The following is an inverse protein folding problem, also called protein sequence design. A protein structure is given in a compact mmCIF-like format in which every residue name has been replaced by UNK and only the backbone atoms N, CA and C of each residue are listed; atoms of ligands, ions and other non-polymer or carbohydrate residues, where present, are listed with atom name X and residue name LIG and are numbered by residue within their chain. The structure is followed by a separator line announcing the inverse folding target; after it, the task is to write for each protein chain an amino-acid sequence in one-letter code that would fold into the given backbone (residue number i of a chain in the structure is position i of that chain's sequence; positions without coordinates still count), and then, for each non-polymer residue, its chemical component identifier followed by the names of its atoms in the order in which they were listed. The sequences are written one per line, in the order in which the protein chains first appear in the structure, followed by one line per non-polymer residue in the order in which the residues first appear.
data_IF_974978023939
#
_entry.id   IF_974978023939
#
_cell.length_a   1.000
_cell.length_b   1.000
_cell.length_c   1.000
_cell.angle_alpha   90.00
_cell.angle_beta   90.00
_cell.angle_gamma   90.00
#
_symmetry.space_group_name_H-M   'P 1'
#
loop_
_entity.id
_entity.type
_entity.pdbx_description
1 polymer ?
#
# COMPACT_ATOMS: atom_id res chain seq x y z
N UNK A 1 0.89 34.47 7.52
CA UNK A 1 0.51 33.51 8.12
C UNK A 1 1.64 32.39 6.99
N UNK A 2 2.29 31.86 7.45
CA UNK A 2 3.29 30.67 6.65
C UNK A 2 2.40 29.70 5.59
N UNK A 3 1.82 29.50 4.59
CA UNK A 3 1.41 28.27 3.82
C UNK A 3 2.03 27.53 2.85
N UNK A 4 1.44 26.54 2.95
CA UNK A 4 1.83 25.61 1.94
C UNK A 4 0.82 24.35 1.39
N UNK A 5 1.31 24.58 -0.01
CA UNK A 5 0.23 23.31 -1.09
C UNK A 5 0.61 22.00 -0.78
N UNK A 6 -0.42 21.07 -0.89
CA UNK A 6 -0.28 19.46 -0.85
C UNK A 6 -1.24 19.18 -1.68
N UNK A 7 -0.81 18.56 -2.99
CA UNK A 7 -1.46 18.34 -4.11
C UNK A 7 -1.58 17.12 -3.99
N UNK A 8 -2.68 16.33 -3.69
CA UNK A 8 -3.30 14.85 -3.41
C UNK A 8 -3.99 14.65 -2.34
N UNK A 9 -5.09 13.94 -2.28
CA UNK A 9 -5.85 13.59 -0.92
C UNK A 9 -5.99 11.85 -0.56
N UNK A 10 -4.78 11.49 -1.10
CA UNK A 10 -4.22 10.17 -1.03
C UNK A 10 -3.45 9.89 0.57
N UNK A 11 -2.99 8.81 0.92
CA UNK A 11 -2.51 8.26 2.18
C UNK A 11 -1.03 9.16 2.63
N UNK A 12 -0.14 9.54 1.30
CA UNK A 12 0.97 10.54 1.60
C UNK A 12 0.58 11.90 1.57
N UNK A 13 -0.41 12.40 0.96
CA UNK A 13 -0.81 13.99 1.81
C UNK A 13 -1.84 13.97 2.83
N UNK A 14 -2.46 13.16 2.66
CA UNK A 14 -2.84 13.10 4.01
C UNK A 14 -2.34 13.34 5.30
N UNK A 15 -1.16 12.19 5.41
CA UNK A 15 -0.32 12.36 6.12
C UNK A 15 0.86 13.10 6.39
N UNK A 16 0.99 13.57 4.75
CA UNK A 16 1.97 15.08 5.18
C UNK A 16 1.24 16.77 5.56
N UNK A 17 0.22 16.90 4.91
CA UNK A 17 -0.59 17.69 5.49
C UNK A 17 -1.28 17.95 7.16
N UNK A 18 -1.30 17.01 7.65
CA UNK A 18 -1.24 16.70 8.78
C UNK A 18 -0.33 17.17 9.64
N UNK A 19 0.76 16.53 9.64
CA UNK A 19 2.24 16.69 10.04
C UNK A 19 2.31 18.52 9.51
N UNK A 20 2.38 18.94 8.87
CA UNK A 20 2.88 20.04 8.35
C UNK A 20 1.56 21.24 9.53
N UNK A 21 0.32 20.94 9.21
CA UNK A 21 -0.41 21.32 10.11
C UNK A 21 -0.73 21.49 11.92
N UNK A 22 -0.02 20.38 12.33
CA UNK A 22 0.29 20.24 13.20
C UNK A 22 1.40 21.01 14.00
N UNK A 23 2.31 21.22 12.84
CA UNK A 23 3.72 22.59 13.21
C UNK A 23 3.24 24.16 13.13
N UNK A 24 1.96 23.60 13.25
CA UNK A 24 1.29 25.34 12.82
C UNK A 24 1.47 26.15 11.72
N UNK A 25 1.63 25.60 10.83
CA UNK A 25 1.74 25.72 9.47
C UNK A 25 0.31 25.71 8.75
N UNK A 26 -0.22 27.08 8.34
CA UNK A 26 -1.64 27.02 7.04
C UNK A 26 -1.50 25.92 6.13
N UNK A 27 -1.98 24.55 5.66
CA UNK A 27 -1.77 23.77 4.62
C UNK A 27 -3.04 23.87 3.58
N UNK A 28 -2.50 24.73 2.06
CA UNK A 28 -3.90 24.09 1.20
C UNK A 28 -3.80 22.80 0.43
N UNK A 29 -4.67 21.78 1.28
CA UNK A 29 -4.79 20.34 0.31
C UNK A 29 -5.81 20.35 -0.63
N UNK A 30 -5.20 19.70 -1.70
CA UNK A 30 -6.24 19.95 -3.49
C UNK A 30 -5.98 18.60 -3.37
N UNK A 31 -7.13 17.93 -3.55
CA UNK A 31 -8.07 17.01 -4.10
C UNK A 31 -8.79 16.91 -4.83
N UNK A 32 -8.86 16.52 -6.02
CA UNK A 32 -9.93 16.60 -7.30
C UNK A 32 -11.02 16.43 -6.89
N UNK A 33 -11.35 14.98 -6.09
CA UNK A 33 -12.78 14.49 -5.70
C UNK A 33 -13.48 15.75 -4.87
N UNK A 34 -14.74 15.45 -5.09
CA UNK A 34 -15.61 14.91 -6.25
C UNK A 34 -15.52 15.53 -7.48
N UNK A 35 -15.25 16.50 -7.93
CA UNK A 35 -15.30 16.94 -9.27
C UNK A 35 -15.16 16.04 -10.55
N UNK A 36 -13.95 15.36 -10.42
CA UNK A 36 -12.30 13.98 -10.90
C UNK A 36 -12.36 12.95 -10.24
N UNK A 37 -12.53 11.73 -10.55
CA UNK A 37 -11.98 10.57 -10.03
C UNK A 37 -11.29 10.07 -10.61
N UNK A 38 -9.94 8.85 -10.22
CA UNK A 38 -9.52 8.61 -10.83
C UNK A 38 -10.23 7.49 -11.32
N UNK A 39 -9.69 6.28 -12.24
CA UNK A 39 -10.41 4.50 -12.68
C UNK A 39 -10.00 4.20 -11.78
N UNK A 40 -9.40 4.53 -10.20
CA UNK A 40 -9.35 3.12 -9.16
C UNK A 40 -10.14 3.80 -7.94
N UNK A 41 -10.74 5.12 -7.74
CA UNK A 41 -11.34 5.74 -6.92
C UNK A 41 -12.75 5.69 -7.02
N UNK A 42 -13.50 5.34 -6.10
CA UNK A 42 -14.88 5.07 -6.29
C UNK A 42 -15.92 6.21 -4.92
N UNK A 43 -15.31 7.17 -4.36
CA UNK A 43 -15.73 7.53 -3.09
C UNK A 43 -14.98 8.88 -3.09
N UNK A 44 -15.35 9.89 -2.68
CA UNK A 44 -15.60 11.23 -1.74
C UNK A 44 -14.03 11.43 -1.23
N UNK A 45 -14.09 10.42 -0.45
CA UNK A 45 -13.42 10.72 0.67
C UNK A 45 -11.92 10.28 0.44
N UNK A 46 -11.54 10.84 1.31
CA UNK A 46 -9.69 11.00 1.39
C UNK A 46 -9.07 9.72 1.72
N UNK A 47 -7.92 9.00 1.26
CA UNK A 47 -7.12 8.36 1.88
C UNK A 47 -7.79 6.32 1.33
N UNK A 48 -8.89 7.11 0.10
CA UNK A 48 -9.42 5.34 0.17
C UNK A 48 -8.38 4.39 -0.74
N UNK A 49 -8.83 3.38 0.22
CA UNK A 49 -7.94 2.25 -0.48
C UNK A 49 -8.10 1.28 -1.39
N UNK A 50 -7.71 1.32 -2.67
CA UNK A 50 -8.31 1.06 -3.99
C UNK A 50 -7.88 -0.09 -4.06
N UNK A 51 -6.82 -1.27 -3.76
CA UNK A 51 -6.57 -2.27 -3.79
C UNK A 51 -6.99 -3.17 -2.98
N UNK A 52 -6.36 -3.13 -1.63
CA UNK A 52 -6.72 -4.05 -0.38
C UNK A 52 -6.93 -3.32 0.72
N UNK A 53 -7.98 -4.04 1.94
CA UNK A 53 -7.67 -2.89 3.18
C UNK A 53 -6.63 -3.43 4.08
N UNK A 54 -5.93 -4.64 3.60
CA UNK A 54 -4.53 -4.38 4.81
C UNK A 54 -3.75 -4.25 4.45
N UNK A 55 -3.07 -3.63 5.87
CA UNK A 55 -1.88 -3.06 5.97
C UNK A 55 -0.65 -3.77 5.90
N UNK A 56 -0.88 -5.34 5.64
CA UNK A 56 0.14 -6.46 5.47
C UNK A 56 0.26 -6.75 7.02
N UNK A 57 1.73 -7.40 7.27
CA UNK A 57 1.56 -7.95 8.85
C UNK A 57 1.80 -6.81 10.14
N UNK A 58 1.65 -7.20 11.20
CA UNK A 58 1.95 -5.89 12.23
C UNK A 58 2.93 -6.32 13.39
N UNK A 59 4.01 -7.56 12.85
CA UNK A 59 4.45 -7.83 13.48
C UNK A 59 5.71 -7.22 13.41
N UNK A 60 6.47 -7.03 14.29
CA UNK A 60 8.10 -6.45 14.68
C UNK A 60 9.14 -7.32 13.91
N UNK A 61 8.70 -8.27 13.87
CA UNK A 61 9.63 -9.64 13.16
C UNK A 61 9.65 -9.27 11.37
N UNK A 62 8.64 -8.52 11.17
CA UNK A 62 8.42 -8.18 9.43
C UNK A 62 8.54 -6.66 9.54
N UNK A 63 9.48 -6.24 8.30
CA UNK A 63 9.82 -4.68 8.08
C UNK A 63 8.58 -3.80 8.08
N UNK A 64 7.58 -4.09 7.45
CA UNK A 64 6.44 -3.19 7.23
C UNK A 64 5.57 -3.20 8.81
N UNK A 65 5.75 -3.83 9.31
CA UNK A 65 4.97 -4.28 10.94
C UNK A 65 5.84 -3.19 11.93
N UNK A 66 7.36 -2.99 11.55
CA UNK A 66 8.50 -2.16 11.80
C UNK A 66 7.97 -0.73 11.27
N UNK A 67 8.08 -0.66 10.70
CA UNK A 67 7.46 0.61 9.56
C UNK A 67 6.61 1.49 10.35
N UNK A 68 5.52 0.39 10.45
CA UNK A 68 3.85 1.21 11.41
C UNK A 68 4.02 1.16 12.69
N UNK A 69 5.21 0.63 13.33
CA UNK A 69 5.71 1.27 14.95
C UNK A 69 5.89 2.41 14.74
N UNK A 70 6.79 2.62 13.76
CA UNK A 70 7.65 3.64 14.11
C UNK A 70 6.87 4.90 13.88
N UNK A 71 5.82 4.91 12.53
CA UNK A 71 4.60 6.06 12.62
C UNK A 71 3.80 5.99 13.58
N UNK A 72 3.51 5.36 14.17
CA UNK A 72 2.65 4.98 15.64
C UNK A 72 3.71 6.13 16.84
N UNK A 73 5.18 5.96 16.70
CA UNK A 73 5.72 6.48 17.83
C UNK A 73 5.98 8.16 17.00
N UNK A 74 5.74 8.47 15.50
CA UNK A 74 5.82 9.69 14.96
C UNK A 74 4.45 10.42 15.14
N UNK A 75 3.39 9.85 15.47
CA UNK A 75 1.90 10.53 15.82
C UNK A 75 1.69 10.38 14.15
N UNK A 76 1.29 9.64 13.87
CA UNK A 76 0.78 9.72 12.27
C UNK A 76 -0.43 9.33 12.30
N UNK A 77 -1.42 10.36 11.43
CA UNK A 77 -2.97 9.93 11.61
C UNK A 77 -2.80 9.07 11.00
N UNK A 78 -2.49 8.25 9.25
CA UNK A 78 -2.91 7.32 9.09
C UNK A 78 -2.59 6.23 10.14
N UNK A 79 -2.00 6.22 10.86
CA UNK A 79 -1.69 4.60 11.43
C UNK A 79 -2.62 5.03 12.94
N UNK A 80 -3.39 5.82 13.47
CA UNK A 80 -4.04 6.09 14.60
C UNK A 80 -5.43 5.37 14.22
N UNK A 81 -5.69 6.03 12.77
CA UNK A 81 -7.22 5.89 12.38
C UNK A 81 -7.32 4.52 12.04
N UNK A 82 -6.20 3.79 11.63
CA UNK A 82 -6.09 2.74 11.37
C UNK A 82 -6.04 1.23 12.15
N UNK A 83 -5.42 1.69 13.40
CA UNK A 83 -5.59 1.05 14.75
C UNK A 83 -7.36 1.01 15.07
N UNK A 84 -7.90 2.38 14.97
CA UNK A 84 -9.34 2.19 15.74
C UNK A 84 -10.40 1.95 14.81
N UNK A 85 -10.03 1.47 13.45
CA UNK A 85 -10.59 1.07 12.34
C UNK A 85 -10.36 -0.41 11.94
N UNK A 86 -9.65 -1.00 12.87
CA UNK A 86 -9.01 -2.58 12.65
C UNK A 86 -10.06 -3.48 12.47
N UNK A 87 -10.12 -4.19 11.66
CA UNK A 87 -10.85 -5.47 11.22
C UNK A 87 -9.84 -6.95 11.99
N UNK A 88 -10.53 -8.17 11.79
CA UNK A 88 -10.20 -9.54 12.28
C UNK A 88 -9.09 -9.59 10.78
N UNK A 89 -7.71 -9.83 10.89
CA UNK A 89 -6.42 -10.06 10.04
C UNK A 89 -5.98 -10.94 10.15
N UNK A 90 -5.91 -11.83 11.66
CA UNK A 90 -4.96 -12.76 12.20
C UNK A 90 -3.89 -12.03 12.72
N UNK A 91 -2.41 -12.07 11.95
CA UNK A 91 -1.18 -11.08 12.47
C UNK A 91 -0.87 -9.64 11.45
N UNK A 92 -2.12 -9.79 10.54
CA UNK A 92 -2.35 -8.58 9.70
C UNK A 92 -2.76 -7.43 10.49
N UNK A 93 -2.22 -6.40 10.29
CA UNK A 93 -3.42 -5.34 10.08
C UNK A 93 -4.26 -4.67 9.36
N UNK A 94 -5.78 -4.82 9.24
CA UNK A 94 -6.45 -4.84 8.01
C UNK A 94 -7.49 -3.54 8.76
N UNK A 95 -8.22 -3.21 7.63
CA UNK A 95 -9.25 -2.06 8.25
C UNK A 95 -10.29 -1.78 7.75
N UNK A 96 -11.53 -1.27 8.15
CA UNK A 96 -12.65 -1.56 7.81
C UNK A 96 -12.25 -0.43 6.63
N UNK A 97 -12.68 -0.70 5.75
CA UNK A 97 -12.05 0.66 4.47
C UNK A 97 -12.99 1.80 4.15
N UNK A 98 -14.30 1.74 4.89
CA UNK A 98 -15.25 3.23 4.54
C UNK A 98 -14.45 3.57 5.56
N UNK A 99 -14.99 3.26 6.68
CA UNK A 99 -15.07 3.49 8.41
C UNK A 99 -13.47 4.60 8.07
N UNK A 100 -12.19 4.01 7.91
CA UNK A 100 -10.94 4.57 7.51
C UNK A 100 -10.88 5.68 6.87
N UNK A 101 -11.51 5.78 5.63
CA UNK A 101 -11.37 6.75 4.58
C UNK A 101 -12.34 7.99 5.64
N UNK A 102 -13.32 7.33 5.81
CA UNK A 102 -14.17 8.50 6.25
C UNK A 102 -13.71 9.09 7.37
N UNK A 103 -13.38 8.65 8.99
CA UNK A 103 -12.28 9.46 9.89
C UNK A 103 -11.28 10.11 9.23
N UNK A 104 -10.58 9.41 8.47
CA UNK A 104 -9.33 10.66 8.16
C UNK A 104 -10.19 11.84 7.45
N UNK A 105 -10.80 11.80 6.65
CA UNK A 105 -11.70 12.98 6.05
C UNK A 105 -12.16 13.92 6.85
N UNK A 106 -12.83 13.37 7.84
CA UNK A 106 -13.34 14.00 9.15
C UNK A 106 -11.99 14.82 9.59
N UNK A 107 -11.28 13.65 10.21
CA UNK A 107 -9.92 14.33 10.67
C UNK A 107 -9.69 16.04 10.33
N UNK A 108 -9.02 15.52 8.99
CA UNK A 108 -8.67 16.76 8.32
C UNK A 108 -9.72 17.87 8.21
N UNK A 109 -10.92 17.50 7.33
CA UNK A 109 -11.64 18.51 7.76
C UNK A 109 -11.90 20.04 8.62
N UNK A 110 -11.85 18.77 10.05
CA UNK A 110 -11.61 19.45 11.36
C UNK A 110 -10.69 20.35 12.30
N UNK A 111 -9.43 20.00 10.92
CA UNK A 111 -8.29 20.66 11.61
C UNK A 111 -8.09 22.23 11.22
N UNK A 112 -7.83 22.77 12.53
CA UNK A 112 -7.48 24.46 12.14
C UNK A 112 -6.90 25.24 11.43
N UNK A 113 -5.86 24.43 10.70
CA UNK A 113 -4.54 24.70 10.26
C UNK A 113 -4.67 24.49 8.62
N UNK A 114 -5.65 23.03 8.42
CA UNK A 114 -5.81 22.75 6.75
C UNK A 114 -6.80 23.18 6.26
N UNK A 115 -6.67 23.51 5.05
CA UNK A 115 -8.00 24.06 3.96
C UNK A 115 -8.34 22.90 2.72
N UNK A 116 -9.72 22.07 2.94
CA UNK A 116 -9.36 21.23 1.63
C UNK A 116 -9.96 21.60 0.79
N UNK A 117 -9.28 21.77 -0.09
CA UNK A 117 -9.74 22.68 -1.49
C UNK A 117 -9.74 21.59 -2.99
N UNK A 118 -11.47 21.25 -3.15
CA UNK A 118 -11.71 20.30 -4.53
C UNK A 118 -11.53 20.88 -5.47
N UNK A 119 -10.20 20.60 -6.23
CA UNK A 119 -9.89 21.34 -7.23
C UNK A 119 -8.55 20.70 -8.18
N UNK A 120 -8.86 19.98 -8.72
CA UNK A 120 -7.59 19.18 -9.98
C UNK A 120 -6.29 20.21 -10.03
N UNK A 121 -5.56 20.05 -9.70
CA UNK A 121 -4.45 20.49 -10.00
C UNK A 121 -3.49 20.66 -11.19
N UNK A 122 -2.96 20.99 -12.20
CA UNK A 122 -2.38 20.45 -13.35
C UNK A 122 -1.00 21.45 -13.29
N UNK A 123 -0.96 22.32 -12.84
CA UNK A 123 0.67 23.08 -12.99
C UNK A 123 1.11 22.41 -11.48
N UNK A 124 2.42 22.68 -11.73
CA UNK A 124 3.47 22.60 -10.30
C UNK A 124 3.31 23.61 -9.73
N UNK A 125 3.14 23.65 -8.39
CA UNK A 125 3.02 24.77 -7.52
C UNK A 125 4.08 25.76 -7.33
N UNK A 126 3.93 26.96 -7.33
CA UNK A 126 5.51 28.06 -7.14
C UNK A 126 6.03 28.42 -5.97
N UNK A 127 4.70 28.00 -4.79
CA UNK A 127 5.18 28.32 -3.45
C UNK A 127 5.47 26.54 -2.69
N UNK A 128 5.78 26.63 -1.58
CA UNK A 128 6.40 25.37 -1.13
C UNK A 128 5.64 24.49 -1.13
N UNK A 129 5.70 23.39 -1.45
CA UNK A 129 4.30 21.93 -2.08
C UNK A 129 5.28 20.45 -1.46
N UNK A 130 4.23 19.98 -0.94
CA UNK A 130 4.32 18.52 -1.54
C UNK A 130 3.16 17.93 -2.90
N UNK A 131 3.45 17.27 -3.94
CA UNK A 131 3.03 16.79 -4.89
C UNK A 131 3.16 15.07 -4.13
N UNK A 132 1.95 14.44 -3.62
CA UNK A 132 1.03 13.50 -3.48
C UNK A 132 0.23 12.92 -3.81
N UNK A 133 0.17 12.84 -5.29
CA UNK A 133 -0.98 12.59 -6.25
C UNK A 133 -0.71 10.88 -6.38
N UNK A 134 0.30 10.47 -6.11
CA UNK A 134 -0.10 9.06 -6.11
C UNK A 134 0.44 8.04 -7.72
N UNK A 135 0.23 7.07 -7.31
CA UNK A 135 0.72 6.24 -9.11
C UNK A 135 -0.18 6.52 -10.15
N UNK A 136 -1.42 6.75 -9.87
CA UNK A 136 -2.47 7.00 -11.28
C UNK A 136 -2.50 8.88 -11.32
N UNK A 137 -1.43 9.31 -11.12
CA UNK A 137 -1.35 10.70 -11.74
C UNK A 137 -0.74 10.55 -13.39
N UNK A 138 -1.96 11.51 -14.16
CA UNK A 138 -1.90 11.63 -15.60
C UNK A 138 -2.44 12.80 -15.75
N UNK A 139 -2.61 13.13 -17.22
CA UNK A 139 -3.13 14.28 -18.16
C UNK A 139 -1.71 15.34 -17.84
N UNK A 140 -1.89 16.34 -17.73
CA UNK A 140 -1.91 17.93 -17.56
C UNK A 140 -0.86 18.16 -16.51
N UNK A 141 -0.49 17.77 -15.45
CA UNK A 141 0.34 17.55 -14.08
C UNK A 141 1.49 16.45 -14.07
N UNK A 142 1.56 14.84 -14.80
CA UNK A 142 2.16 14.48 -14.81
C UNK A 142 3.24 14.73 -15.83
N UNK A 143 2.09 15.25 -17.42
CA UNK A 143 3.41 16.08 -18.51
C UNK A 143 4.07 17.00 -17.67
N UNK A 144 3.69 17.81 -16.64
CA UNK A 144 4.48 19.03 -16.18
C UNK A 144 5.56 18.52 -15.63
N UNK A 145 5.10 17.47 -14.60
CA UNK A 145 6.48 16.89 -13.83
C UNK A 145 7.75 16.10 -14.87
N UNK A 146 6.79 15.64 -15.79
CA UNK A 146 7.82 14.98 -17.22
C UNK A 146 9.14 15.67 -17.69
N UNK A 147 8.07 16.91 -18.18
CA UNK A 147 9.16 18.40 -19.07
C UNK A 147 9.67 18.73 -17.55
N UNK A 148 9.68 18.39 -16.33
CA UNK A 148 10.45 19.03 -15.08
C UNK A 148 11.68 18.13 -14.65
N UNK A 149 11.32 17.44 -15.01
CA UNK A 149 12.34 16.06 -14.38
C UNK A 149 12.96 15.36 -15.49
N UNK A 150 12.55 15.71 -17.32
CA UNK A 150 13.04 14.80 -18.21
C UNK A 150 13.03 13.49 -18.34
N UNK A 151 12.37 12.65 -17.48
CA UNK A 151 12.37 11.53 -16.84
C UNK A 151 10.74 10.85 -16.01
N UNK A 152 10.51 9.64 -16.69
CA UNK A 152 9.84 9.15 -16.18
C UNK A 152 9.59 7.38 -15.71
N UNK A 153 8.73 6.61 -15.45
CA UNK A 153 8.62 5.53 -15.30
C UNK A 153 7.41 5.10 -15.12
N UNK A 154 7.34 3.71 -15.59
CA UNK A 154 5.72 3.49 -15.31
C UNK A 154 5.45 1.55 -15.21
N UNK A 155 5.32 1.18 -14.18
CA UNK A 155 4.32 -0.17 -14.43
C UNK A 155 3.10 -0.76 -14.09
N UNK A 156 2.57 -1.92 -14.03
CA UNK A 156 1.08 -2.52 -13.91
C UNK A 156 1.20 -2.58 -13.20
N UNK A 157 0.06 -2.53 -11.68
CA UNK A 157 -0.36 -3.09 -10.60
C UNK A 157 -1.78 -3.43 -10.94
N UNK A 158 -2.42 -4.44 -10.07
CA UNK A 158 -4.25 -4.97 -10.32
C UNK A 158 -4.63 -5.09 -9.10
N UNK A 159 -5.51 -5.21 -8.63
CA UNK A 159 -6.68 -4.89 -7.74
C UNK A 159 -7.64 -6.43 -7.26
N UNK A 160 -7.55 -6.82 -6.49
CA UNK A 160 -7.81 -8.02 -6.07
C UNK A 160 -9.58 -8.08 -5.89
N UNK A 161 -10.68 -9.08 -6.41
CA UNK A 161 -12.02 -8.92 -5.73
C UNK A 161 -12.75 -9.12 -4.55
N UNK A 162 -13.60 -8.13 -4.87
CA UNK A 162 -14.57 -8.27 -2.97
C UNK A 162 -15.62 -9.31 -3.36
N UNK A 163 -16.07 -9.99 -2.30
CA UNK A 163 -17.12 -10.69 -2.47
C UNK A 163 -18.42 -10.69 -1.43
N UNK A 164 -19.15 -10.55 -1.18
CA UNK A 164 -20.25 -10.80 -0.21
C UNK A 164 -20.21 -11.96 0.55
N UNK A 165 -20.25 -11.77 2.04
CA UNK A 165 -20.65 -13.06 2.51
C UNK A 165 -21.53 -13.97 2.26
N UNK A 166 -22.47 -13.56 2.40
CA UNK A 166 -23.87 -14.22 1.73
C UNK A 166 -24.15 -15.26 0.78
N UNK A 167 -23.37 -14.69 -0.46
CA UNK A 167 -23.28 -15.31 -1.70
C UNK A 167 -22.33 -16.83 -1.78
N UNK A 168 -21.91 -16.80 -0.48
CA UNK A 168 -21.04 -17.82 -0.37
C UNK A 168 -21.30 -19.21 0.14
N UNK A 169 -20.86 -20.59 -0.23
CA UNK A 169 -21.26 -21.83 -0.13
C UNK A 169 -20.81 -21.92 1.85
N UNK A 170 -21.28 -21.68 2.61
CA UNK A 170 -20.11 -22.15 3.93
C UNK A 170 -20.41 -23.40 4.19
N UNK A 171 -20.84 -24.44 3.44
CA UNK A 171 -20.92 -25.74 3.29
C UNK A 171 -19.12 -26.03 2.92
N UNK A 172 -18.84 -25.77 2.01
CA UNK A 172 -17.77 -25.93 1.32
C UNK A 172 -16.12 -24.98 2.18
N UNK A 173 -16.61 -23.48 2.94
CA UNK A 173 -15.51 -23.09 3.19
C UNK A 173 -15.29 -23.49 5.09
N UNK A 174 -13.99 -23.02 5.19
CA UNK A 174 -13.67 -23.59 6.63
C UNK A 174 -13.10 -22.25 7.13
N UNK A 175 -13.38 -21.89 8.55
CA UNK A 175 -12.80 -20.55 9.01
C UNK A 175 -11.33 -20.98 9.90
N UNK A 176 -10.67 -20.47 9.76
CA UNK A 176 -9.37 -20.44 10.12
C UNK A 176 -8.47 -19.42 10.10
N UNK A 177 -7.36 -19.35 10.84
CA UNK A 177 -5.99 -18.54 10.53
C UNK A 177 -4.87 -19.11 10.33
N UNK A 178 -3.71 -18.97 9.42
CA UNK A 178 -2.57 -19.73 9.55
C UNK A 178 -1.92 -19.96 10.77
N UNK A 179 -1.67 -21.24 10.93
CA UNK A 179 -0.73 -21.75 12.60
C UNK A 179 -1.41 -21.51 13.50
N UNK A 180 -2.92 -21.90 13.75
CA UNK A 180 -3.44 -21.87 14.62
C UNK A 180 -3.85 -20.35 15.71
N UNK A 181 -3.75 -19.34 14.62
CA UNK A 181 -3.89 -17.64 15.10
C UNK A 181 -4.90 -17.48 15.30
N UNK A 182 -6.37 -17.91 15.53
CA UNK A 182 -7.53 -17.47 15.28
C UNK A 182 -8.54 -18.05 14.26
N UNK A 183 -9.65 -17.75 13.73
CA UNK A 183 -10.28 -18.22 12.94
C UNK A 183 -10.90 -16.55 11.73
N UNK A 184 -9.74 -15.73 11.86
CA UNK A 184 -10.28 -14.41 11.13
C UNK A 184 -10.53 -14.87 9.32
N UNK A 185 -9.78 -16.00 8.72
CA UNK A 185 -9.49 -16.47 7.34
C UNK A 185 -11.12 -17.01 7.12
N UNK A 186 -11.81 -16.97 5.85
CA UNK A 186 -12.51 -17.93 5.21
C UNK A 186 -11.65 -18.75 4.51
N UNK A 187 -11.32 -20.01 4.38
CA UNK A 187 -10.25 -20.62 3.54
C UNK A 187 -11.70 -21.72 2.42
N UNK A 188 -11.02 -21.85 1.18
CA UNK A 188 -11.69 -22.40 -0.13
C UNK A 188 -10.49 -23.52 -0.03
N UNK A 189 -10.75 -24.87 0.60
CA UNK A 189 -9.74 -26.00 0.40
C UNK A 189 -10.05 -26.46 -1.09
N UNK A 190 -9.18 -26.40 -1.82
CA UNK A 190 -9.08 -27.18 -3.32
C UNK A 190 -8.49 -28.65 -3.22
N UNK A 191 -9.18 -29.77 -3.82
CA UNK A 191 -8.56 -31.08 -4.09
C UNK A 191 -7.32 -30.68 -4.91
N UNK A 192 -6.53 -31.66 -5.28
CA UNK A 192 -5.48 -31.70 -6.70
C UNK A 192 -6.42 -31.69 -8.36
N UNK A 193 -7.74 -31.90 -8.11
CA UNK A 193 -8.21 -32.08 -9.70
C UNK A 193 -9.22 -30.92 -9.44
N UNK A 194 -9.61 -30.72 -8.65
CA UNK A 194 -10.23 -28.71 -8.31
C UNK A 194 -8.81 -27.98 -8.70
N UNK A 195 -8.22 -28.31 -8.00
CA UNK A 195 -6.76 -27.01 -8.51
C UNK A 195 -6.54 -26.82 -10.00
N UNK A 196 -6.00 -28.02 -10.65
CA UNK A 196 -5.36 -28.01 -11.84
C UNK A 196 -6.75 -27.64 -12.81
N UNK A 197 -8.03 -27.80 -12.65
CA UNK A 197 -9.41 -27.59 -13.62
C UNK A 197 -9.01 -25.80 -13.19
N UNK A 198 -8.78 -25.83 -12.27
CA UNK A 198 -8.62 -24.10 -12.32
C UNK A 198 -7.90 -23.60 -12.71
N UNK A 199 -6.55 -24.22 -12.56
CA UNK A 199 -5.38 -23.08 -12.98
C UNK A 199 -5.52 -23.68 -14.60
N UNK A 200 -6.07 -25.00 -15.36
CA UNK A 200 -6.32 -24.40 -16.57
C UNK A 200 -7.60 -23.47 -17.23
N UNK A 201 -8.18 -23.36 -16.45
CA UNK A 201 -9.13 -22.33 -16.74
C UNK A 201 -8.60 -21.18 -16.62
N UNK A 202 -8.11 -20.61 -15.46
CA UNK A 202 -7.49 -19.29 -15.86
C UNK A 202 -5.66 -18.95 -16.61
N UNK A 203 -5.02 -19.97 -16.90
CA UNK A 203 -4.23 -19.67 -17.87
C UNK A 203 -5.31 -19.59 -19.44
N UNK A 204 -6.43 -19.94 -19.66
CA UNK A 204 -7.06 -20.07 -20.68
C UNK A 204 -8.10 -18.47 -21.09
N UNK A 205 -8.12 -17.97 -19.75
CA UNK A 205 -9.18 -17.03 -19.57
C UNK A 205 -8.84 -15.63 -20.61
N UNK A 206 -10.04 -15.10 -20.78
CA UNK A 206 -9.87 -13.67 -21.98
C UNK A 206 -9.46 -12.70 -20.67
N UNK A 207 -8.14 -12.22 -20.69
CA UNK A 207 -8.26 -10.91 -20.33
C UNK A 207 -8.40 -9.07 -20.66
N UNK A 208 -8.46 -8.43 -20.05
CA UNK A 208 -8.71 -6.86 -20.44
C UNK A 208 -7.95 -6.44 -21.68
N UNK A 209 -8.29 -5.71 -22.57
CA UNK A 209 -7.22 -5.82 -23.88
C UNK A 209 -5.99 -4.57 -23.12
N UNK A 210 -5.15 -4.70 -23.10
CA UNK A 210 -4.01 -3.20 -22.35
C UNK A 210 -3.74 -2.88 -24.39
N UNK A 211 -3.57 -1.02 -23.74
CA UNK A 211 -3.43 -0.22 -24.80
C UNK A 211 -1.97 -0.95 -25.35
N UNK A 212 -1.44 -0.84 -26.92
CA UNK A 212 -0.74 -1.47 -27.65
C UNK A 212 0.59 -1.16 -27.23
N UNK A 213 0.82 -0.07 -26.42
CA UNK A 213 2.40 0.16 -26.06
C UNK A 213 2.79 -0.60 -24.88
N UNK A 214 2.99 -1.59 -24.19
CA UNK A 214 3.00 -2.06 -22.87
C UNK A 214 3.66 -3.18 -23.14
N UNK A 215 5.00 -2.88 -23.46
CA UNK A 215 6.05 -4.31 -22.71
C UNK A 215 5.33 -4.69 -21.04
N UNK A 216 4.85 -5.62 -20.61
CA UNK A 216 4.31 -5.63 -19.14
C UNK A 216 5.19 -5.63 -18.69
N UNK A 217 5.40 -4.69 -17.80
CA UNK A 217 6.23 -4.77 -16.86
C UNK A 217 5.58 -4.70 -15.42
N UNK A 218 5.02 -6.09 -14.60
CA UNK A 218 4.46 -6.08 -13.51
C UNK A 218 4.96 -6.06 -12.91
N UNK A 219 4.57 -5.65 -11.40
CA UNK A 219 5.38 -5.10 -10.31
C UNK A 219 5.22 -6.51 -9.29
N UNK A 220 6.23 -7.44 -9.24
CA UNK A 220 6.23 -9.03 -8.67
C UNK A 220 5.38 -9.02 -7.28
N UNK A 221 4.84 -7.74 -6.26
CA UNK A 221 4.00 -8.10 -5.33
C UNK A 221 2.74 -8.05 -5.43
N UNK A 222 2.09 -7.45 -7.06
CA UNK A 222 0.74 -7.29 -7.07
C UNK A 222 0.63 -7.83 -9.49
N UNK A 223 1.50 -9.00 -9.01
CA UNK A 223 1.36 -9.91 -9.84
C UNK A 223 -0.13 -10.43 -10.75
N UNK A 224 -0.82 -10.28 -11.49
CA UNK A 224 -1.87 -10.84 -11.48
C UNK A 224 -1.85 -12.60 -11.75
N UNK A 225 -2.71 -13.25 -10.66
CA UNK A 225 -3.01 -14.36 -10.96
C UNK A 225 -2.92 -15.03 -11.77
N UNK A 226 -3.48 -15.14 -12.95
CA UNK A 226 -3.47 -15.89 -14.58
C UNK A 226 -1.59 -15.73 -14.82
N UNK A 227 -1.22 -14.74 -14.32
CA UNK A 227 0.33 -14.18 -14.54
C UNK A 227 1.13 -15.08 -14.12
N UNK A 228 0.94 -15.22 -13.07
CA UNK A 228 0.91 -15.95 -12.02
C UNK A 228 1.54 -17.75 -12.60
N UNK A 229 0.15 -17.69 -12.85
CA UNK A 229 -0.37 -19.17 -13.03
C UNK A 229 0.43 -19.63 -14.08
N UNK A 230 0.76 -18.74 -15.40
CA UNK A 230 1.47 -18.94 -16.53
C UNK A 230 2.68 -19.16 -16.20
N UNK A 231 3.58 -19.08 -15.23
CA UNK A 231 4.62 -19.65 -15.03
C UNK A 231 4.93 -20.61 -14.49
N UNK A 232 3.93 -21.40 -14.65
CA UNK A 232 4.03 -23.33 -14.32
C UNK A 232 2.64 -23.60 -13.77
N UNK A 233 2.47 -24.73 -13.60
CA UNK A 233 0.98 -25.51 -13.20
C UNK A 233 0.99 -25.17 -11.38
N UNK A 234 2.28 -25.66 -10.78
CA UNK A 234 2.37 -25.39 -9.52
C UNK A 234 2.85 -24.17 -8.82
N UNK A 235 2.46 -23.05 -9.84
CA UNK A 235 3.16 -21.64 -9.45
C UNK A 235 2.59 -21.17 -8.36
N UNK A 236 1.25 -21.38 -8.05
CA UNK A 236 0.15 -20.92 -7.72
C UNK A 236 -0.12 -21.58 -5.97
N UNK A 237 0.04 -23.17 -5.98
CA UNK A 237 -0.06 -24.05 -4.84
C UNK A 237 1.65 -23.79 -3.86
N UNK A 238 2.67 -23.66 -4.95
CA UNK A 238 3.66 -23.02 -4.27
C UNK A 238 3.39 -21.82 -3.16
N UNK A 239 2.80 -20.69 -4.27
CA UNK A 239 3.06 -19.63 -3.48
C UNK A 239 1.50 -19.12 -2.77
N UNK A 240 0.77 -17.97 -3.34
CA UNK A 240 -0.36 -17.46 -2.47
C UNK A 240 -1.28 -18.58 -2.36
N UNK A 241 -1.54 -19.66 -3.24
CA UNK A 241 -2.21 -20.70 -2.66
C UNK A 241 -2.37 -22.09 -1.86
N UNK A 242 -0.96 -21.82 -1.25
CA UNK A 242 -0.25 -23.10 -0.60
C UNK A 242 -0.73 -23.39 0.94
N UNK A 243 -1.12 -24.61 1.00
CA UNK A 243 -2.19 -24.97 2.12
C UNK A 243 -0.90 -24.79 3.43
N UNK A 244 -0.12 -24.31 3.46
CA UNK A 244 1.00 -24.29 4.76
C UNK A 244 0.42 -23.58 6.08
N UNK A 245 0.42 -24.27 7.26
CA UNK A 245 -0.38 -23.55 8.53
C UNK A 245 -1.71 -24.14 8.31
N UNK A 246 -2.49 -24.36 7.51
CA UNK A 246 -4.25 -24.28 7.79
C UNK A 246 -4.50 -26.31 7.76
N UNK A 247 -3.69 -26.90 8.69
CA UNK A 247 -3.99 -28.09 9.42
C UNK A 247 -5.07 -28.67 9.64
N UNK A 248 -6.89 -27.69 9.76
CA UNK A 248 -8.00 -27.74 10.40
C UNK A 248 -8.37 -28.05 8.91
N UNK A 249 -7.97 -27.47 7.93
CA UNK A 249 -9.06 -27.63 6.22
C UNK A 249 -8.89 -28.58 5.51
N UNK A 250 -9.90 -28.96 5.36
CA UNK A 250 -10.50 -30.32 4.75
C UNK A 250 -10.76 -30.08 3.73
N UNK A 251 -10.28 -30.61 2.14
CA UNK A 251 -10.76 -30.43 1.22
C UNK A 251 -12.13 -31.38 0.94
N UNK A 252 -12.91 -31.75 -0.33
CA UNK A 252 -14.09 -32.37 -0.44
C UNK A 252 -14.01 -33.50 -0.61
N UNK A 253 -12.77 -34.31 -0.91
CA UNK A 253 -12.55 -35.62 -0.71
C UNK A 253 -12.27 -36.16 0.34
N UNK A 254 -12.15 -35.16 1.76
CA UNK A 254 -11.84 -35.79 3.19
C UNK A 254 -10.68 -35.66 3.51
N UNK A 255 -9.58 -35.44 2.35
CA UNK A 255 -7.94 -34.85 2.72
C UNK A 255 -7.87 -33.84 2.85
N UNK A 256 -6.60 -33.45 3.01
CA UNK A 256 -5.42 -32.31 3.07
C UNK A 256 -5.51 -31.67 1.81
N UNK A 257 -5.74 -30.34 2.18
CA UNK A 257 -6.04 -29.75 0.63
C UNK A 257 -4.70 -29.42 -0.03
N UNK A 258 -4.92 -29.72 -1.50
CA UNK A 258 -3.66 -29.23 -2.32
C UNK A 258 -3.02 -28.25 -2.35
N UNK A 259 -4.18 -27.07 -2.47
CA UNK A 259 -4.02 -25.92 -2.55
C UNK A 259 -5.41 -24.83 -1.52
N UNK A 260 -5.75 -23.74 -1.14
CA UNK A 260 -6.16 -23.36 -0.14
C UNK A 260 -6.52 -21.82 -0.52
N UNK A 261 -8.02 -21.12 -1.39
CA UNK A 261 -7.58 -19.83 -1.10
C UNK A 261 -8.31 -19.59 -0.48
N UNK A 262 -7.33 -17.96 0.65
CA UNK A 262 -8.14 -17.66 1.23
C UNK A 262 -8.90 -16.31 1.22
N UNK A 263 -10.12 -15.89 1.67
CA UNK A 263 -10.69 -14.86 1.98
C UNK A 263 -10.38 -13.58 3.10
N UNK A 264 -10.31 -12.58 2.99
CA UNK A 264 -9.85 -11.81 4.22
C UNK A 264 -11.14 -10.74 4.60
N UNK A 265 -11.67 -10.34 5.48
CA UNK A 265 -12.69 -9.46 6.15
C UNK A 265 -12.43 -8.27 5.59
N UNK A 266 -13.86 -7.53 4.34
CA UNK A 266 -12.96 -6.44 4.06
C UNK A 266 -13.57 -5.21 5.00
N UNK A 267 -14.90 -5.29 5.60
CA UNK A 267 -15.62 -4.29 6.29
C UNK A 267 -15.81 -4.59 8.07
N UNK A 268 -16.37 -3.87 8.89
CA UNK A 268 -16.01 -4.33 10.45
C UNK A 268 -17.37 -5.31 10.89
N UNK A 269 -18.78 -5.18 9.69
CA UNK A 269 -19.41 -5.94 9.92
C UNK A 269 -19.25 -7.58 9.48
N UNK A 270 -18.26 -7.73 8.94
CA UNK A 270 -18.07 -9.11 8.30
C UNK A 270 -19.05 -9.32 7.47
N UNK A 271 -19.66 -8.56 6.46
CA UNK A 271 -20.41 -8.73 5.34
C UNK A 271 -19.41 -9.07 4.09
N UNK A 272 -18.51 -8.96 3.25
CA UNK A 272 -17.62 -8.30 2.65
C UNK A 272 -16.11 -9.09 2.62
N UNK A 273 -16.05 -9.22 1.65
CA UNK A 273 -14.57 -10.66 1.93
C UNK A 273 -13.57 -10.26 0.53
N UNK A 274 -12.57 -9.86 0.75
CA UNK A 274 -11.45 -9.44 -0.75
C UNK A 274 -10.82 -11.12 -0.62
N UNK A 275 -10.42 -11.55 -2.09
CA UNK A 275 -10.06 -12.64 -2.26
C UNK A 275 -8.67 -12.56 -2.64
N UNK A 276 -8.38 -12.99 -1.46
CA UNK A 276 -6.49 -12.63 -0.90
C UNK A 276 -5.62 -13.33 -2.20
N UNK A 277 -4.48 -12.42 -2.94
CA UNK A 277 -3.70 -13.02 -3.76
C UNK A 277 -4.29 -13.01 -4.80
N UNK A 278 -5.35 -12.67 -5.59
CA UNK A 278 -6.28 -12.33 -6.47
C UNK A 278 -6.30 -11.25 -7.56
N UNK A 279 -5.02 -10.66 -7.31
CA UNK A 279 -4.68 -9.62 -8.53
C UNK A 279 -5.47 -10.07 -10.00
N UNK A 280 -5.64 -9.36 -10.68
CA UNK A 280 -6.36 -9.78 -11.94
C UNK A 280 -6.48 -9.13 -13.07
N UNK A 281 -6.55 -8.92 -14.56
CA UNK A 281 -6.61 -8.37 -15.55
C UNK A 281 -7.71 -9.27 -16.40
N UNK A 282 -8.68 -10.55 -16.06
CA UNK A 282 -9.10 -10.62 -16.40
C UNK A 282 -10.62 -10.41 -16.58
N UNK A 283 -10.88 -10.14 -17.81
CA UNK A 283 -12.31 -9.86 -18.21
C UNK A 283 -13.67 -10.06 -16.98
N UNK A 284 -14.61 -8.97 -16.71
CA UNK A 284 -15.31 -9.65 -15.91
C UNK A 284 -16.15 -10.69 -15.60
N UNK A 285 -16.87 -11.19 -16.51
CA UNK A 285 -17.04 -12.33 -17.34
C UNK A 285 -16.05 -13.59 -16.83
N UNK A 286 -14.81 -13.46 -17.31
CA UNK A 286 -14.20 -14.52 -16.99
C UNK A 286 -13.49 -14.53 -15.37
N UNK A 287 -13.83 -13.32 -14.85
CA UNK A 287 -13.76 -13.74 -13.18
C UNK A 287 -14.59 -14.02 -12.99
N UNK A 288 -15.65 -14.27 -13.48
CA UNK A 288 -17.14 -14.59 -12.25
C UNK A 288 -16.73 -16.24 -12.66
N UNK A 289 -16.43 -16.74 -13.82
CA UNK A 289 -16.43 -18.13 -14.48
C UNK A 289 -15.68 -18.70 -13.93
N UNK A 290 -14.48 -18.35 -14.36
CA UNK A 290 -12.71 -19.10 -13.35
C UNK A 290 -13.18 -19.00 -11.93
N UNK A 291 -13.26 -17.56 -10.75
CA UNK A 291 -12.89 -17.74 -10.08
C UNK A 291 -14.20 -18.57 -9.52
N UNK A 292 -15.30 -18.61 -9.38
CA UNK A 292 -16.92 -19.67 -9.60
C UNK A 292 -16.44 -21.23 -9.14
N UNK A 293 -15.50 -21.65 -9.82
CA UNK A 293 -14.63 -22.93 -9.94
C UNK A 293 -13.92 -23.18 -8.84
N UNK A 294 -13.68 -21.86 -7.61
CA UNK A 294 -13.22 -22.06 -6.68
C UNK A 294 -14.72 -22.60 -5.51
N UNK A 295 -13.92 -23.63 -4.66
CA UNK A 295 -15.38 -23.74 -3.83
C UNK A 295 -15.76 -23.24 -3.02
N UNK A 296 -16.94 -23.20 -3.25
CA UNK A 296 -17.39 -22.32 -2.23
C UNK A 296 -17.87 -20.58 -3.05
N UNK A 297 -17.15 -19.99 -4.01
CA UNK A 297 -17.47 -19.55 -4.86
C UNK A 297 -18.20 -19.65 -6.27
N UNK A 298 -19.16 -20.78 -6.05
CA UNK A 298 -19.84 -21.00 -7.68
C UNK A 298 -20.93 -20.17 -7.67
N UNK A 299 -21.34 -19.15 -6.65
CA UNK A 299 -22.62 -17.95 -7.03
C UNK A 299 -21.81 -16.86 -6.05
N UNK A 300 -20.92 -16.61 -6.72
CA UNK A 300 -20.32 -15.22 -5.32
C UNK A 300 -20.56 -14.34 -6.44
N UNK A 301 -21.39 -13.32 -5.63
CA UNK A 301 -21.74 -12.04 -6.01
C UNK A 301 -20.60 -10.98 -5.31
N UNK A 302 -20.45 -10.39 -6.80
CA UNK A 302 -18.98 -9.05 -7.03
C UNK A 302 -19.46 -8.07 -6.55
N UNK A 303 -19.06 -7.69 -5.20
CA UNK A 303 -19.33 -5.79 -5.30
C UNK A 303 -18.40 -4.95 -5.75
N UNK A 304 -17.30 -5.61 -5.72
CA UNK A 304 -15.69 -5.15 -6.38
C UNK A 304 -15.30 -6.24 -7.38
N UNK A 305 -15.18 -5.99 -8.71
CA UNK A 305 -14.00 -6.74 -9.76
C UNK A 305 -12.66 -6.58 -9.29
N UNK A 306 -11.85 -7.75 -9.73
CA UNK A 306 -10.46 -7.35 -10.49
C UNK A 306 -10.32 -6.43 -11.49
N UNK A 307 -9.41 -5.48 -11.39
CA UNK A 307 -8.56 -4.29 -12.16
C UNK A 307 -7.56 -4.08 -12.53
N UNK A 308 -6.76 -3.85 -13.56
CA UNK A 308 -5.49 -3.40 -13.90
C UNK A 308 -5.04 -1.89 -14.22
N UNK A 309 -4.63 -1.85 -13.56
CA UNK A 309 -4.10 0.48 -13.22
C UNK A 309 -2.99 0.16 -13.85
N UNK A 310 -2.43 1.17 -14.75
CA UNK A 310 -1.13 1.62 -15.21
C UNK A 310 -0.65 2.69 -14.19
N UNK A 311 0.40 2.36 -12.91
CA UNK A 311 1.09 3.22 -12.26
C UNK A 311 2.41 4.05 -12.94
N UNK A 312 2.52 5.02 -12.36
CA UNK A 312 3.67 5.91 -12.77
C UNK A 312 4.32 6.47 -11.57
N UNK A 313 5.89 6.67 -11.60
CA UNK A 313 6.61 6.32 -10.69
C UNK A 313 7.72 7.27 -11.28
N UNK A 314 8.65 8.06 -10.50
CA UNK A 314 9.54 8.94 -10.83
C UNK A 314 11.27 8.15 -10.79
N UNK A 315 12.26 8.23 -11.38
CA UNK A 315 13.41 7.79 -11.60
C UNK A 315 14.40 9.02 -9.66
N UNK A 316 13.45 8.41 -9.20
CA UNK A 316 13.59 9.43 -7.65
C UNK A 316 15.32 10.03 -7.18
N UNK A 317 15.83 8.42 -7.58
CA UNK A 317 17.31 8.35 -7.37
C UNK A 317 18.20 9.69 -8.10
N UNK A 318 17.67 10.11 -9.07
CA UNK A 318 18.65 11.74 -9.65
C UNK A 318 17.94 12.30 -9.28
N UNK A 319 16.12 12.77 -8.90
CA UNK A 319 15.84 13.66 -8.47
C UNK A 319 15.50 14.46 -7.28
N UNK A 320 15.75 13.42 -6.30
CA UNK A 320 15.16 13.77 -5.03
C UNK A 320 16.30 13.15 -4.11
N UNK A 321 16.31 14.14 -2.82
CA UNK A 321 16.91 14.05 -1.88
C UNK A 321 16.68 12.78 -0.34
N UNK A 322 17.32 12.62 0.47
CA UNK A 322 16.63 11.61 1.58
C UNK A 322 15.30 12.30 2.48
N UNK A 323 15.14 13.61 1.96
CA UNK A 323 14.26 14.17 2.60
C UNK A 323 13.08 14.88 1.40
N UNK A 324 13.02 13.79 0.41
CA UNK A 324 11.79 13.41 -0.65
C UNK A 324 12.10 14.98 -1.28
N UNK A 325 12.66 16.12 -0.99
CA UNK A 325 12.52 17.45 -1.84
C UNK A 325 13.38 17.04 -3.31
N UNK A 326 12.98 17.80 -4.12
CA UNK A 326 14.00 17.87 -5.37
C UNK A 326 15.17 18.44 -5.30
N UNK A 327 15.94 18.24 -5.83
CA UNK A 327 17.61 18.52 -5.71
C UNK A 327 17.98 20.13 -6.04
N UNK A 328 17.35 19.87 -7.30
CA UNK A 328 17.27 21.13 -7.82
C UNK A 328 16.31 22.61 -7.92
N UNK A 329 15.14 21.55 -6.79
CA UNK A 329 14.02 23.11 -6.15
C UNK A 329 13.54 22.54 -4.40
N UNK A 330 14.58 22.44 -3.45
CA UNK A 330 14.79 22.27 -2.38
C UNK A 330 13.21 22.39 -1.48
N UNK A 331 12.56 23.40 -1.95
CA UNK A 331 11.33 23.91 -1.12
C UNK A 331 9.88 22.98 -2.39
N UNK A 332 10.14 22.07 -3.23
CA UNK A 332 8.99 20.96 -3.46
C UNK A 332 9.39 19.61 -3.43
N UNK A 333 8.55 19.00 -2.78
CA UNK A 333 8.53 17.70 -2.16
C UNK A 333 7.88 16.93 -2.93
N UNK A 334 8.17 15.66 -3.16
CA UNK A 334 7.01 14.36 -3.34
C UNK A 334 6.95 13.44 -2.56
N UNK A 335 5.99 12.89 -2.64
CA UNK A 335 5.85 11.72 -1.63
C UNK A 335 4.78 10.58 -2.21
N UNK A 336 4.99 9.50 -1.68
CA UNK A 336 3.69 8.63 -1.95
C UNK A 336 4.41 7.66 -3.14
N UNK A 337 3.37 6.69 -3.84
CA UNK A 337 4.31 5.27 -4.79
C UNK A 337 4.41 6.06 -6.10
N UNK A 338 4.34 7.87 -5.76
CA UNK A 338 5.05 8.34 -7.12
C UNK A 338 6.55 8.31 -7.02
N UNK A 339 7.01 8.23 -5.95
CA UNK A 339 8.33 8.86 -5.49
C UNK A 339 8.95 6.78 -5.58
N UNK A 340 8.97 5.73 -6.01
CA UNK A 340 9.50 4.70 -5.71
C UNK A 340 8.92 4.02 -4.91
N UNK A 341 8.36 4.42 -3.65
CA UNK A 341 8.07 3.63 -2.65
C UNK A 341 6.80 2.26 -2.90
N UNK A 342 6.51 1.26 -2.18
CA UNK A 342 5.66 0.35 -2.74
C UNK A 342 5.02 0.20 -1.52
N UNK A 343 3.54 0.66 -1.13
CA UNK A 343 2.32 0.25 -0.34
C UNK A 343 1.85 1.17 0.81
N UNK A 344 0.78 1.12 0.99
CA UNK A 344 0.07 1.75 1.73
C UNK A 344 0.73 2.56 2.61
N UNK A 345 1.39 1.62 3.72
CA UNK A 345 2.39 2.36 4.50
C UNK A 345 3.45 3.32 4.38
N UNK A 346 3.99 2.31 3.12
CA UNK A 346 5.40 3.13 2.97
C UNK A 346 4.84 4.66 2.02
N UNK A 347 3.61 4.71 1.71
CA UNK A 347 3.27 5.87 1.17
C UNK A 347 2.86 6.85 2.40
N UNK A 348 2.41 6.00 3.34
CA UNK A 348 2.19 7.10 4.53
C UNK A 348 3.50 7.77 4.97
N UNK A 349 4.35 6.64 4.92
CA UNK A 349 5.77 6.72 5.56
C UNK A 349 6.88 8.06 5.10
N UNK A 350 6.50 7.82 3.56
CA UNK A 350 6.77 9.18 2.65
C UNK A 350 6.00 10.64 3.04
N UNK A 351 5.10 10.58 3.13
CA UNK A 351 4.17 11.81 3.50
C UNK A 351 4.66 11.91 4.96
N UNK A 352 4.63 11.87 5.67
CA UNK A 352 5.12 12.09 6.65
C UNK A 352 6.56 12.67 6.62
N UNK A 353 7.74 11.80 6.31
CA UNK A 353 9.14 12.20 6.36
C UNK A 353 9.27 13.42 5.89
N UNK A 354 8.44 13.75 4.32
CA UNK A 354 8.29 14.89 3.31
C UNK A 354 7.24 16.00 4.56
N UNK A 355 6.37 15.80 4.54
CA UNK A 355 5.84 16.32 5.67
C UNK A 355 6.61 17.66 6.71
N UNK A 356 7.33 16.58 7.34
CA UNK A 356 7.95 16.85 8.63
C UNK A 356 9.10 17.73 7.57
N UNK A 357 10.29 17.49 6.82
CA UNK A 357 10.83 18.22 6.44
C UNK A 357 10.48 19.44 5.69
N UNK A 358 9.63 19.37 5.02
CA UNK A 358 8.82 21.03 4.30
C UNK A 358 8.76 21.90 5.42
N UNK A 359 8.23 21.42 6.82
CA UNK A 359 7.62 22.30 7.77
C UNK A 359 9.09 22.44 8.50
N UNK A 360 9.87 21.77 8.44
CA UNK A 360 10.90 22.59 9.21
C UNK A 360 11.72 23.64 8.02
N UNK A 361 11.76 22.95 7.07
CA UNK A 361 12.60 24.09 5.91
C UNK A 361 11.64 25.51 5.96
N UNK A 362 10.38 25.50 6.10
CA UNK A 362 9.44 26.95 5.69
C UNK A 362 9.48 27.93 7.40
N UNK A 363 10.03 26.69 8.18
CA UNK A 363 10.17 27.47 9.62
C UNK A 363 11.75 27.73 9.84
N UNK A 364 12.72 27.91 9.02
CA UNK A 364 14.10 27.70 8.32
C UNK A 364 14.83 27.19 9.90
N UNK A 365 14.30 25.71 9.85
CA UNK A 365 15.09 24.47 10.89
C UNK A 365 15.89 23.46 9.93
N UNK A 366 16.89 23.04 10.26
CA UNK A 366 17.56 22.15 9.83
C UNK A 366 16.63 20.69 9.09
N UNK A 367 16.79 20.21 8.19
CA UNK A 367 15.72 19.19 7.71
C UNK A 367 16.15 17.71 8.20
N UNK A 368 15.50 16.97 8.89
CA UNK A 368 15.61 15.71 9.50
C UNK A 368 16.13 14.40 8.86
N UNK A 369 17.39 14.09 8.51
CA UNK A 369 17.89 12.57 8.19
C UNK A 369 16.98 11.68 8.93
N UNK A 370 15.98 10.54 8.81
CA UNK A 370 15.46 9.53 9.37
C UNK A 370 16.46 8.48 9.49
N UNK A 371 17.87 8.55 8.69
CA UNK A 371 18.58 7.49 8.31
C UNK A 371 18.59 5.69 8.25
N UNK A 372 19.72 5.13 7.23
CA UNK A 372 19.21 4.17 6.98
C UNK A 372 19.01 3.25 8.70
N UNK A 373 18.84 3.57 9.48
CA UNK A 373 18.78 2.61 10.83
C UNK A 373 17.08 2.64 11.03
N UNK A 374 16.06 3.16 10.25
CA UNK A 374 15.26 3.30 10.47
C UNK A 374 14.38 2.80 9.30
N UNK A 375 12.98 2.29 9.11
CA UNK A 375 12.38 1.53 8.04
C UNK A 375 11.70 2.97 7.54
N UNK A 376 11.93 4.19 8.32
CA UNK A 376 11.56 5.44 7.56
C UNK A 376 12.44 5.67 6.56
N UNK A 377 14.18 5.90 7.09
CA UNK A 377 14.89 6.56 6.52
C UNK A 377 15.79 5.44 5.63
N UNK A 378 15.56 4.25 6.02
CA UNK A 378 16.27 3.15 4.80
C UNK A 378 14.82 3.12 3.42
N UNK A 379 13.67 3.43 3.50
CA UNK A 379 13.09 3.84 2.01
C UNK A 379 13.52 5.32 1.36
N UNK A 380 13.64 5.78 2.18
CA UNK A 380 14.02 7.28 2.25
C UNK A 380 15.11 7.43 1.15
N UNK A 381 16.06 6.75 1.87
CA UNK A 381 17.99 6.80 1.28
C UNK A 381 17.38 5.59 -0.40
N UNK A 382 16.49 4.70 -0.08
CA UNK A 382 16.23 3.77 -0.98
C UNK A 382 15.85 4.53 -2.74
N UNK A 383 14.90 5.58 -2.61
CA UNK A 383 14.49 6.12 -3.53
C UNK A 383 14.97 7.22 -3.81
N UNK A 384 16.35 7.60 -3.30
CA UNK A 384 17.48 8.75 -3.02
C UNK A 384 18.55 8.17 -3.59
N UNK A 385 19.15 7.41 -3.70
CA UNK A 385 20.38 7.39 -3.53
C UNK A 385 20.61 5.83 -4.30
N UNK A 386 19.32 4.94 -5.05
CA UNK A 386 20.14 3.72 -5.31
C UNK A 386 20.95 4.14 -6.73
N UNK A 387 21.58 3.51 -6.84
CA UNK A 387 22.83 3.16 -7.70
C UNK A 387 23.20 1.81 -8.28
N UNK A 388 21.73 1.17 -8.33
CA UNK A 388 21.54 0.13 -9.39
C UNK A 388 21.69 0.44 -10.53
N UNK A 389 21.39 -0.39 -12.10
CA UNK A 389 21.05 -0.42 -13.07
C UNK A 389 19.84 0.05 -13.68
N UNK A 390 18.76 -0.41 -12.61
CA UNK A 390 17.31 -0.57 -12.90
C UNK A 390 16.50 -0.50 -11.71
N UNK A 391 16.25 1.30 -11.41
CA UNK A 391 15.57 2.21 -10.32
C UNK A 391 13.96 0.55 -10.28
N UNK A 392 13.24 0.23 -9.36
CA UNK A 392 12.22 -0.24 -9.21
C UNK A 392 11.76 0.00 -7.68
N UNK A 393 10.41 0.57 -7.46
CA UNK A 393 9.63 0.28 -6.61
C UNK A 393 9.76 -0.61 -5.67
N UNK A 394 9.92 -0.13 -4.46
CA UNK A 394 10.52 -0.73 -2.76
C UNK A 394 9.26 -0.36 -2.00
N UNK A 395 9.28 -2.08 -1.28
CA UNK A 395 8.57 -1.78 -0.14
C UNK A 395 9.36 -2.26 0.94
N UNK A 396 8.65 -1.64 2.39
CA UNK A 396 10.02 -2.00 3.53
C UNK A 396 10.20 -3.14 3.38
N UNK A 397 11.85 -3.71 3.32
CA UNK A 397 12.34 -4.81 3.81
C UNK A 397 13.77 -4.40 4.61
N UNK A 398 13.84 -5.32 5.71
CA UNK A 398 14.93 -5.36 6.20
C UNK A 398 16.29 -4.82 5.60
N UNK A 399 15.97 -5.65 4.46
CA UNK A 399 17.66 -5.92 3.52
C UNK A 399 17.86 -4.23 2.85
N UNK A 400 17.02 -3.26 2.71
CA UNK A 400 17.63 -1.80 2.50
C UNK A 400 18.32 -1.14 4.28
N UNK A 401 17.89 -1.97 5.12
CA UNK A 401 18.02 -0.88 6.27
C UNK A 401 19.56 -1.08 6.46
N UNK A 402 20.29 -0.58 7.02
CA UNK A 402 22.00 -0.31 7.62
C UNK A 402 22.06 -1.62 8.89
N UNK A 403 23.19 -3.02 8.03
CA UNK A 403 23.28 -3.32 8.60
C UNK A 403 23.98 -3.47 10.33
N UNK A 404 24.23 -4.74 10.99
CA UNK A 404 24.21 -4.46 12.53
C UNK A 404 25.48 -4.85 12.55
N UNK A 405 26.00 -4.18 13.13
CA UNK A 405 28.12 -4.56 13.41
C UNK A 405 28.39 -5.84 13.39
N UNK A 406 27.34 -6.76 14.61
CA UNK A 406 27.17 -7.95 15.53
C UNK A 406 26.47 -8.69 15.09
N UNK A 407 25.80 -8.67 13.98
CA UNK A 407 24.25 -9.48 13.24
C UNK A 407 24.63 -10.98 14.39
N UNK A 408 23.35 -11.12 14.83
CA UNK A 408 23.16 -12.21 15.16
C UNK A 408 23.39 -13.24 13.69
N UNK A 409 22.85 -14.61 14.05
CA UNK A 409 23.25 -15.36 12.53
C UNK A 409 22.15 -16.01 12.10
N UNK A 410 21.02 -16.00 13.49
CA UNK A 410 19.42 -16.61 13.50
C UNK A 410 18.87 -15.06 13.04
N UNK A 411 18.22 -15.71 11.91
CA UNK A 411 17.27 -14.89 10.79
C UNK A 411 16.02 -13.59 11.61
N UNK A 412 15.51 -14.60 12.68
CA UNK A 412 14.62 -13.81 13.64
C UNK A 412 14.83 -12.99 14.69
N UNK A 413 16.01 -13.34 15.42
CA UNK A 413 17.14 -12.47 16.28
C UNK A 413 17.46 -11.69 15.41
N UNK A 414 18.29 -11.76 14.42
CA UNK A 414 18.52 -10.37 13.90
C UNK A 414 17.45 -9.34 13.23
N UNK A 415 16.24 -9.80 13.05
CA UNK A 415 15.41 -9.15 12.64
C UNK A 415 14.74 -8.46 13.86
N UNK A 416 14.45 -9.10 15.20
CA UNK A 416 14.39 -8.56 16.52
C UNK A 416 15.13 -7.32 16.88
N UNK A 417 16.65 -7.54 16.63
CA UNK A 417 17.78 -6.65 17.35
C UNK A 417 17.83 -5.20 16.09
N UNK A 418 17.51 -5.57 14.74
CA UNK A 418 17.03 -4.11 13.32
C UNK A 418 15.66 -3.53 14.29
N UNK A 419 14.70 -4.05 14.43
CA UNK A 419 13.81 -3.38 15.08
C UNK A 419 13.67 -2.65 15.80
N UNK A 420 14.44 -3.71 17.45
CA UNK A 420 14.90 -2.70 18.86
C UNK A 420 15.75 -1.04 18.47
N UNK A 421 16.76 -1.38 17.81
CA UNK A 421 17.71 -0.29 16.89
C UNK A 421 16.73 1.01 16.26
N UNK A 422 16.10 0.36 15.63
CA UNK A 422 14.99 1.25 14.45
C UNK A 422 14.47 2.03 15.14
N UNK A 423 13.78 1.83 16.30
CA UNK A 423 12.58 2.04 17.19
C UNK A 423 13.15 3.03 18.63
N UNK A 424 14.45 2.91 18.76
CA UNK A 424 15.15 3.57 19.93
C UNK A 424 16.01 5.08 18.98
N UNK A 425 16.15 4.47 17.86
CA UNK A 425 16.06 6.01 16.94
C UNK A 425 15.13 7.00 16.63
N UNK A 426 14.26 6.16 16.24
CA UNK A 426 12.73 6.80 16.05
C UNK A 426 12.71 7.72 16.98
N UNK A 427 12.34 6.96 18.23
CA UNK A 427 12.23 7.71 19.84
C UNK A 427 13.05 8.78 20.00
N UNK A 428 14.43 8.81 19.46
CA UNK A 428 15.55 9.73 19.58
C UNK A 428 14.97 11.07 18.91
N UNK A 429 14.68 10.69 17.17
CA UNK A 429 14.01 11.28 16.54
C UNK A 429 12.81 11.92 17.01
N UNK A 430 12.15 11.67 17.50
CA UNK A 430 10.98 12.17 17.92
C UNK A 430 10.94 13.13 18.94
N UNK A 431 11.81 13.15 20.17
CA UNK A 431 12.10 13.53 21.23
C UNK A 431 13.00 14.87 21.00
N UNK A 432 13.77 14.68 19.88
CA UNK A 432 14.41 16.14 19.15
C UNK A 432 13.70 17.15 18.44
N UNK A 433 12.34 16.38 18.09
CA UNK A 433 11.03 17.05 17.39
C UNK A 433 10.28 18.07 17.96
N UNK A 434 10.16 17.39 19.41
CA UNK A 434 9.23 17.91 20.39
C UNK A 434 10.26 19.00 21.24
N UNK A 435 11.74 19.17 21.48
CA UNK A 435 12.67 20.10 22.06
C UNK A 435 12.31 21.21 21.54
N UNK A 436 12.00 21.18 20.19
CA UNK A 436 12.70 22.00 18.96
C UNK A 436 11.29 23.04 18.59
N UNK A 437 10.16 22.36 18.72
CA UNK A 437 8.30 23.07 18.84
C UNK A 437 8.62 24.02 20.41
N UNK A 438 9.46 23.95 21.03
CA UNK A 438 9.23 24.82 22.43
C UNK A 438 9.96 25.92 22.05
#
# INVERSE_FOLDING_TARGET
MKSVSVIGGGLAGCEAAYVIAESGIHVNLFEMKPGKHSPAHKTDDLCELVCSNSLRSDKLDNAVGLLKEELRRMNSLVMRIADETRVPAGGALAVDRTDFSKRITEELKKHPNIELISREITEIPTEPAVIATGPLTDGALMGNIENLLEDSLHFFDAAAPIVTLESLDMNRISRASRYGRGSDYLNCPMTMREYYDFVRALVSAETAPLHEFETVNVFEGCMPVEVMAKRGDLTLAYGPLKPVGLAECTASDGKKPFAVVQLRQDNSEGTLFNIVGFQTNLRFGEQKRVFGMIPGLANAEYVRYGVMHRNSFLQSPKHLTPFYSLREREDLFFAGQLTGVEGYVESASSGLAAGINLARLVNNRPQIDFTRRTAIGALAHYVSEYNGSSFQPMNANFGIMETLPNAPRDKRRRFEALSQRALQTVDSIAAKLKQQEK
#
